data_IF_954574484605
#
_entry.id   IF_954574484605
#
_cell.length_a   1.000
_cell.length_b   1.000
_cell.length_c   1.000
_cell.angle_alpha   90.00
_cell.angle_beta   90.00
_cell.angle_gamma   90.00
#
_symmetry.space_group_name_H-M   'P 1'
#
loop_
_entity.id
_entity.type
_entity.pdbx_description
1 polymer ?
#
# COMPACT_ATOMS: atom_id res chain seq x y z
N UNK A 1 12.77 9.25 16.00
CA UNK A 1 12.93 10.00 15.10
C UNK A 1 11.98 10.63 14.42
N UNK A 2 12.43 11.87 14.79
CA UNK A 2 11.28 12.80 14.03
C UNK A 2 11.45 13.40 12.45
N UNK A 3 10.12 13.42 11.74
CA UNK A 3 10.28 13.21 10.15
C UNK A 3 9.42 14.69 9.87
N UNK A 4 10.43 15.19 9.19
CA UNK A 4 9.91 16.40 8.42
C UNK A 4 8.60 16.41 7.48
N UNK A 5 7.61 17.65 7.38
CA UNK A 5 6.74 17.37 6.30
C UNK A 5 7.25 16.44 4.87
N UNK A 6 8.16 16.92 4.38
CA UNK A 6 8.77 16.81 3.11
C UNK A 6 9.12 15.42 3.36
N UNK A 7 9.63 14.87 4.08
CA UNK A 7 9.82 13.36 4.55
C UNK A 7 8.64 12.63 4.62
N UNK A 8 7.66 12.84 5.27
CA UNK A 8 5.93 12.29 5.58
C UNK A 8 5.28 12.50 3.80
N UNK A 9 5.58 13.51 3.04
CA UNK A 9 4.99 13.83 1.54
C UNK A 9 5.49 12.56 1.23
N UNK A 10 6.77 12.54 0.99
CA UNK A 10 7.46 11.70 0.19
C UNK A 10 7.25 10.47 0.84
N UNK A 11 7.39 9.96 1.55
CA UNK A 11 7.03 8.32 2.27
C UNK A 11 5.52 8.21 1.89
N UNK A 12 4.53 9.31 1.83
CA UNK A 12 2.68 8.92 1.58
C UNK A 12 3.00 8.89 -0.32
N UNK A 13 3.66 9.59 -0.76
CA UNK A 13 3.92 9.17 -2.35
C UNK A 13 4.24 7.99 -2.44
N UNK A 14 5.42 7.15 -1.94
CA UNK A 14 5.72 6.13 -2.74
C UNK A 14 4.55 5.30 -2.06
N UNK A 15 4.16 5.36 -0.76
CA UNK A 15 2.82 4.42 -0.45
C UNK A 15 1.80 4.02 -1.47
N UNK A 16 1.60 5.36 -2.05
CA UNK A 16 0.51 5.25 -2.83
C UNK A 16 0.75 4.51 -4.18
N UNK A 17 2.02 4.78 -4.90
CA UNK A 17 2.64 4.47 -5.67
C UNK A 17 2.90 2.52 -5.43
N UNK A 18 2.68 1.86 -4.33
CA UNK A 18 3.29 0.45 -3.68
C UNK A 18 1.77 0.24 -3.71
N UNK A 19 0.73 0.66 -3.33
CA UNK A 19 -0.52 0.45 -3.47
C UNK A 19 -1.10 0.13 -4.33
N UNK A 20 -1.07 1.12 -5.43
CA UNK A 20 -1.70 0.92 -6.87
C UNK A 20 -0.44 -0.54 -7.46
N UNK A 21 0.47 -0.54 -7.48
CA UNK A 21 0.93 -1.64 -7.85
C UNK A 21 0.56 -2.87 -7.29
N UNK A 22 0.62 -3.24 -5.92
CA UNK A 22 0.12 -4.19 -5.29
C UNK A 22 -1.40 -4.74 -5.17
N UNK A 23 -2.57 -3.43 -5.81
CA UNK A 23 -3.96 -3.71 -6.58
C UNK A 23 -3.60 -4.33 -7.63
N UNK A 24 -2.90 -4.12 -8.94
CA UNK A 24 -2.81 -4.17 -9.88
C UNK A 24 -2.26 -5.54 -10.06
N UNK A 25 -1.01 -5.79 -9.03
CA UNK A 25 -0.83 -7.36 -9.23
C UNK A 25 -1.81 -8.41 -8.63
N UNK A 26 -2.56 -8.12 -7.97
CA UNK A 26 -3.56 -8.58 -7.03
C UNK A 26 -4.84 -9.21 -8.57
N UNK A 27 -4.90 -8.05 -9.31
CA UNK A 27 -6.07 -8.12 -10.11
C UNK A 27 -4.92 -9.26 -11.33
N UNK A 28 -3.78 -8.99 -11.66
CA UNK A 28 -3.09 -10.32 -12.74
C UNK A 28 -2.89 -11.38 -11.84
N UNK A 29 -2.99 -11.75 -10.54
CA UNK A 29 -2.78 -12.95 -10.30
C UNK A 29 -4.02 -13.60 -10.50
N UNK A 30 -5.48 -13.11 -9.54
CA UNK A 30 -6.73 -13.60 -9.96
C UNK A 30 -6.76 -13.56 -11.38
N UNK A 31 -6.65 -13.08 -12.00
CA UNK A 31 -6.94 -13.32 -13.92
C UNK A 31 -6.20 -14.74 -14.47
N UNK A 32 -4.97 -15.21 -13.99
CA UNK A 32 -4.64 -16.46 -13.93
C UNK A 32 -5.46 -17.98 -13.87
N UNK A 33 -5.36 -18.24 -15.25
CA UNK A 33 -6.45 -19.49 -14.99
C UNK A 33 -6.16 -20.41 -13.75
N UNK A 34 -4.74 -20.81 -13.27
CA UNK A 34 -4.31 -21.58 -12.34
C UNK A 34 -4.46 -20.49 -10.86
N UNK A 35 -5.73 -20.06 -10.33
CA UNK A 35 -5.48 -19.16 -9.60
C UNK A 35 -5.57 -19.55 -7.96
N UNK A 36 -5.46 -21.16 -8.31
CA UNK A 36 -5.09 -21.76 -6.73
C UNK A 36 -3.58 -21.74 -6.37
N UNK A 37 -2.73 -22.03 -7.53
CA UNK A 37 -1.24 -22.30 -7.60
C UNK A 37 -0.78 -20.64 -7.00
N UNK A 38 -1.73 -19.36 -6.81
CA UNK A 38 -1.52 -17.96 -6.47
C UNK A 38 -2.23 -17.54 -5.08
N UNK A 39 -2.74 -18.55 -4.48
CA UNK A 39 -3.92 -18.47 -3.34
C UNK A 39 -3.05 -17.45 -2.33
N UNK A 40 -1.94 -17.90 -1.65
CA UNK A 40 -0.52 -17.60 -0.67
C UNK A 40 -0.41 -15.83 -0.99
N UNK A 41 -0.28 -15.96 -2.24
CA UNK A 41 0.85 -14.67 -3.10
C UNK A 41 -0.78 -13.62 -3.03
N UNK A 42 -1.90 -14.33 -3.45
CA UNK A 42 -2.70 -13.46 -3.61
C UNK A 42 -3.30 -12.74 -1.89
N UNK A 43 -3.61 -13.40 -1.08
CA UNK A 43 -3.67 -13.62 0.39
C UNK A 43 -2.58 -12.51 0.69
N UNK A 44 -1.74 -12.97 0.97
CA UNK A 44 -0.35 -11.58 1.29
C UNK A 44 0.11 -10.32 0.34
N UNK A 45 -0.59 -9.70 -0.67
CA UNK A 45 -0.90 -8.81 -1.27
C UNK A 45 -2.08 -8.16 -0.52
N UNK A 46 -2.97 -8.74 -0.47
CA UNK A 46 -4.30 -8.24 0.00
C UNK A 46 -4.12 -7.52 1.59
N UNK A 47 -3.21 -8.55 2.50
CA UNK A 47 -2.72 -8.14 3.84
C UNK A 47 -1.91 -7.12 3.60
N UNK A 48 -0.88 -6.41 2.57
CA UNK A 48 -0.17 -5.65 2.36
C UNK A 48 -0.95 -4.62 2.18
N UNK A 49 -1.66 -4.44 0.91
CA UNK A 49 -2.90 -3.64 0.97
C UNK A 49 -3.44 -2.96 2.00
N UNK A 50 -3.71 -3.64 2.37
CA UNK A 50 -4.94 -3.51 4.38
C UNK A 50 -3.68 -2.31 5.20
N UNK A 51 -2.50 -2.99 5.17
CA UNK A 51 -1.51 -2.27 5.97
C UNK A 51 -0.95 -1.19 6.27
N UNK A 52 -0.61 -1.16 4.92
CA UNK A 52 -0.40 0.07 3.84
C UNK A 52 -1.31 1.41 3.66
N UNK A 53 -2.58 1.04 3.33
CA UNK A 53 -3.98 2.24 3.36
C UNK A 53 -3.75 2.83 4.93
N UNK A 54 -3.82 1.78 5.87
CA UNK A 54 -3.78 2.10 7.33
C UNK A 54 -2.23 3.19 7.40
N UNK A 55 -0.91 2.62 6.72
CA UNK A 55 -0.23 3.50 7.32
C UNK A 55 -0.33 4.56 6.47
N UNK A 56 -0.88 4.84 4.80
CA UNK A 56 -1.06 5.81 4.49
C UNK A 56 -2.06 7.48 5.17
N UNK A 57 -3.35 6.73 5.81
CA UNK A 57 -4.06 7.02 6.70
C UNK A 57 -3.12 7.98 7.79
N UNK A 58 -2.65 7.20 8.59
CA UNK A 58 -1.72 7.72 9.69
C UNK A 58 -0.70 9.36 9.29
N UNK A 59 0.00 8.84 7.83
CA UNK A 59 0.60 9.68 7.44
C UNK A 59 -0.26 11.15 7.01
N UNK A 60 -1.24 10.84 6.53
CA UNK A 60 -1.70 11.82 5.74
C UNK A 60 -2.68 13.05 7.37
N UNK A 61 -3.04 11.73 8.48
CA UNK A 61 -3.33 12.90 9.51
C UNK A 61 -2.22 13.46 10.04
N UNK A 62 -1.31 13.09 10.10
CA UNK A 62 -0.06 13.13 10.66
C UNK A 62 0.31 15.02 10.20
N UNK A 63 0.18 14.77 8.48
CA UNK A 63 0.17 15.79 7.03
C UNK A 63 -0.42 17.32 7.87
N UNK A 64 -2.05 16.35 8.07
CA UNK A 64 -3.06 17.35 8.42
C UNK A 64 -2.73 18.32 9.92
N UNK A 65 -1.99 17.83 10.61
CA UNK A 65 -1.87 17.98 11.85
C UNK A 65 -1.05 19.25 11.89
N UNK A 66 0.10 19.56 10.70
CA UNK A 66 1.26 20.24 10.79
C UNK A 66 1.11 21.30 9.84
N UNK A 67 -0.80 21.16 9.42
CA UNK A 67 -1.19 22.41 8.93
C UNK A 67 -1.46 23.49 9.15
#
# INVERSE_FOLDING_TARGET
>A
MEFTTHDLTEAKRQIDSTLHKLRETIKTLELKEDMNRYKSQITLAKRRVDAFEIANCLIEAELNKRQ
#
